data_IF_523291554384
#
_entry.id   IF_523291554384
#
_cell.length_a   1.000
_cell.length_b   1.000
_cell.length_c   1.000
_cell.angle_alpha   90.00
_cell.angle_beta   90.00
_cell.angle_gamma   90.00
#
_symmetry.space_group_name_H-M   'P 1'
#
loop_
_entity.id
_entity.type
_entity.pdbx_description
1 polymer ?
#
# COMPACT_ATOMS: atom_id res chain seq x y z
N UNK A 1 1.72 11.60 10.65
CA UNK A 1 2.41 10.74 10.57
C UNK A 1 3.03 9.54 10.71
N UNK A 2 2.58 8.50 9.75
CA UNK A 2 3.12 6.74 10.00
C UNK A 2 4.25 6.66 9.33
N UNK A 3 5.44 6.34 10.17
CA UNK A 3 6.52 5.79 9.11
C UNK A 3 6.30 3.95 9.50
N UNK A 4 6.64 3.32 8.52
CA UNK A 4 6.67 2.13 8.13
C UNK A 4 8.59 1.38 7.85
N UNK A 5 9.31 0.75 8.26
CA UNK A 5 10.38 -0.01 7.64
C UNK A 5 10.30 -1.18 8.12
N UNK A 6 10.72 -1.97 7.29
CA UNK A 6 10.81 -3.56 7.42
C UNK A 6 11.69 -3.81 6.52
N UNK A 7 11.86 -5.58 6.25
CA UNK A 7 12.95 -6.40 5.29
C UNK A 7 11.72 -7.65 5.25
N UNK A 8 11.89 -7.65 3.41
CA UNK A 8 11.21 -9.33 3.43
C UNK A 8 12.41 -10.14 2.91
N UNK A 9 11.95 -11.16 3.18
CA UNK A 9 13.56 -12.55 2.81
C UNK A 9 12.38 -13.52 1.53
N UNK A 10 12.79 -13.26 0.42
CA UNK A 10 12.17 -14.33 -0.26
C UNK A 10 13.15 -14.87 -1.13
N UNK A 11 13.09 -16.30 -0.76
CA UNK A 11 14.44 -17.76 -1.27
C UNK A 11 15.91 -16.92 -0.61
N UNK A 12 16.84 -16.54 -2.24
CA UNK A 12 17.94 -16.04 -1.44
C UNK A 12 17.85 -14.37 -1.65
N UNK A 13 17.21 -13.72 -1.84
CA UNK A 13 16.66 -11.94 -2.14
C UNK A 13 16.43 -11.85 -0.48
N UNK A 14 17.26 -10.46 -0.08
CA UNK A 14 16.88 -10.00 0.89
C UNK A 14 16.26 -8.35 0.39
N UNK A 15 14.82 -7.88 0.47
CA UNK A 15 14.62 -6.15 0.46
C UNK A 15 14.16 -5.51 1.64
N UNK A 16 14.78 -4.47 1.51
CA UNK A 16 14.04 -3.69 2.37
C UNK A 16 12.91 -3.18 2.01
N UNK A 17 11.63 -2.86 3.03
CA UNK A 17 10.68 -2.19 2.95
C UNK A 17 10.59 -0.54 3.77
N UNK A 18 10.00 0.34 3.53
CA UNK A 18 9.96 1.22 3.70
C UNK A 18 8.79 2.23 3.39
N UNK A 19 7.75 2.09 4.20
CA UNK A 19 6.27 3.04 4.29
C UNK A 19 6.44 4.41 4.83
N UNK A 20 4.96 5.05 4.44
CA UNK A 20 4.96 6.44 4.99
C UNK A 20 3.32 6.58 4.62
N UNK A 21 2.81 7.13 5.70
CA UNK A 21 1.46 6.90 5.60
C UNK A 21 0.75 8.55 6.30
N UNK A 22 0.19 9.55 5.68
CA UNK A 22 -0.54 10.11 6.13
C UNK A 22 -2.25 10.23 6.44
N UNK A 23 -2.93 10.74 7.66
CA UNK A 23 -4.03 10.61 7.59
C UNK A 23 -4.91 12.11 8.04
N UNK A 24 -5.36 12.61 6.82
CA UNK A 24 -5.59 13.78 7.15
C UNK A 24 -7.01 14.18 7.84
N UNK A 25 -7.50 13.34 8.11
CA UNK A 25 -8.61 12.80 8.94
C UNK A 25 -9.03 11.28 9.12
N UNK A 26 -9.89 11.25 10.24
CA UNK A 26 -10.47 9.66 10.05
C UNK A 26 -11.16 9.05 8.58
N UNK A 27 -11.61 9.90 7.51
CA UNK A 27 -12.28 9.50 6.37
C UNK A 27 -11.01 9.21 5.39
N UNK A 28 -10.21 9.83 5.57
CA UNK A 28 -8.75 10.02 4.13
C UNK A 28 -7.64 9.59 5.03
N UNK A 29 -6.76 8.77 4.12
CA UNK A 29 -5.36 8.79 4.72
C UNK A 29 -4.84 8.45 2.99
N UNK A 30 -3.10 8.93 2.71
CA UNK A 30 -2.64 9.00 1.68
C UNK A 30 -1.15 7.79 2.46
N UNK A 31 -0.86 7.02 1.48
CA UNK A 31 0.12 6.09 1.50
C UNK A 31 1.33 6.23 0.38
N UNK A 32 2.80 5.41 0.84
CA UNK A 32 3.48 5.67 -0.02
C UNK A 32 4.25 4.34 0.18
N UNK A 33 4.69 3.23 -0.16
CA UNK A 33 5.63 2.15 -0.20
C UNK A 33 6.59 2.04 -0.76
N UNK A 34 7.49 1.58 -0.42
CA UNK A 34 8.68 0.95 -1.35
C UNK A 34 9.48 -0.33 -1.14
N UNK A 35 9.54 -0.97 -1.79
CA UNK A 35 10.40 -2.05 -1.79
C UNK A 35 11.59 -1.95 -2.67
N UNK A 36 12.50 -2.14 -1.89
CA UNK A 36 14.04 -2.42 -2.17
C UNK A 36 14.46 -3.29 -3.55
N UNK A 37 15.13 -4.07 -4.33
CA UNK A 37 15.25 -5.10 -5.04
C UNK A 37 15.67 -4.64 -6.20
N UNK A 38 15.42 -6.02 -6.74
CA UNK A 38 15.97 -5.75 -8.51
C UNK A 38 14.92 -5.35 -9.15
N UNK A 39 14.08 -6.58 -8.94
CA UNK A 39 11.98 -5.74 -9.09
C UNK A 39 12.02 -4.81 -7.82
N UNK A 40 12.28 -3.51 -7.66
CA UNK A 40 11.57 -2.71 -7.16
C UNK A 40 10.74 -1.80 -7.15
N UNK A 41 9.68 -2.03 -5.98
CA UNK A 41 8.36 -1.65 -6.51
C UNK A 41 8.04 -0.24 -5.23
N UNK A 42 7.20 0.45 -6.20
CA UNK A 42 7.01 1.53 -5.75
C UNK A 42 5.36 1.54 -5.10
N UNK A 43 4.72 1.94 -4.43
CA UNK A 43 3.23 2.31 -4.17
C UNK A 43 2.49 3.58 -4.04
N UNK A 44 1.49 3.36 -4.64
CA UNK A 44 0.93 4.46 -4.32
C UNK A 44 -0.71 4.57 -3.79
N UNK A 45 -1.05 5.11 -2.76
CA UNK A 45 -2.31 4.45 -2.10
C UNK A 45 -2.93 5.16 -1.95
N UNK A 46 -4.60 5.38 -1.57
CA UNK A 46 -5.54 6.66 -0.33
C UNK A 46 -6.19 5.38 -0.22
N UNK A 47 -6.66 6.17 1.06
CA UNK A 47 -7.81 5.37 1.65
C UNK A 47 -8.74 6.03 2.16
N UNK A 48 -10.22 6.11 1.74
CA UNK A 48 -11.34 6.22 1.98
C UNK A 48 -12.46 5.58 2.74
N UNK A 49 -12.65 5.64 4.07
CA UNK A 49 -13.48 5.09 5.01
C UNK A 49 -14.92 5.96 4.58
N UNK A 50 -15.82 5.83 3.88
CA UNK A 50 -16.82 5.72 3.48
C UNK A 50 -18.07 5.94 5.09
N UNK A 51 -17.93 4.83 6.07
CA UNK A 51 -18.85 4.63 7.14
C UNK A 51 -17.86 4.08 7.82
N UNK A 52 -18.23 3.58 8.46
CA UNK A 52 -17.71 3.05 9.89
C UNK A 52 -17.16 1.33 9.52
N UNK A 53 -17.91 1.10 8.47
CA UNK A 53 -18.05 -0.18 8.24
C UNK A 53 -17.45 -0.38 6.72
N UNK A 54 -17.70 0.56 5.92
CA UNK A 54 -17.61 0.54 4.73
C UNK A 54 -15.65 1.43 4.18
N UNK A 55 -14.76 0.72 3.68
CA UNK A 55 -13.66 1.36 3.18
C UNK A 55 -13.29 1.04 1.49
N UNK A 56 -12.78 2.41 0.72
CA UNK A 56 -12.22 2.01 0.00
C UNK A 56 -10.98 2.32 -0.34
N UNK A 57 -9.89 1.56 -0.83
CA UNK A 57 -8.34 1.81 -0.73
C UNK A 57 -8.01 1.58 -2.00
N UNK A 58 -8.44 2.49 -3.44
CA UNK A 58 -7.51 2.58 -4.62
C UNK A 58 -5.89 2.78 -4.39
N UNK A 59 -5.12 1.53 -5.02
CA UNK A 59 -3.41 1.87 -5.05
C UNK A 59 -3.08 1.65 -6.37
N UNK A 60 -1.76 2.06 -6.90
CA UNK A 60 -0.90 1.63 -7.81
C UNK A 60 0.12 1.17 -6.92
N UNK A 61 0.77 0.06 -7.83
CA UNK A 61 1.56 -0.30 -8.19
C UNK A 61 2.80 0.19 -8.98
N UNK A 62 4.39 0.61 -8.83
CA UNK A 62 5.01 1.26 -10.07
C UNK A 62 6.41 0.29 -10.09
N UNK A 63 6.46 -0.86 -10.91
CA UNK A 63 7.45 -1.64 -10.59
C UNK A 63 8.72 -0.90 -11.57
N UNK A 64 9.84 -1.60 -11.34
CA UNK A 64 10.62 -1.01 -12.67
C UNK A 64 12.04 -2.52 -13.35
N UNK A 65 10.79 -3.44 -13.15
CA UNK A 65 11.11 -4.78 -13.96
C UNK A 65 11.55 -4.55 -15.15
N UNK A 66 10.69 -3.61 -15.96
CA UNK A 66 9.92 -3.93 -17.28
C UNK A 66 9.25 -2.19 -17.97
N UNK A 67 9.62 -2.22 -19.28
CA UNK A 67 9.21 -0.89 -19.45
C UNK A 67 7.39 -1.06 -19.42
N UNK A 68 7.27 -0.27 -18.73
CA UNK A 68 5.31 -0.42 -18.26
C UNK A 68 4.74 -0.89 -17.28
N UNK A 69 5.03 -1.67 -16.52
CA UNK A 69 4.84 -2.47 -15.12
C UNK A 69 3.79 -1.31 -13.75
N UNK A 70 3.07 -1.17 -14.57
CA UNK A 70 2.06 -0.10 -13.63
C UNK A 70 0.78 -0.86 -13.39
N UNK A 71 0.69 -1.35 -12.43
CA UNK A 71 -0.60 -2.08 -11.68
C UNK A 71 -1.39 -1.47 -11.06
N UNK A 72 -2.66 -1.12 -11.59
CA UNK A 72 -4.24 -0.04 -10.57
C UNK A 72 -4.52 -0.98 -10.17
N UNK A 73 -4.79 -0.75 -8.65
CA UNK A 73 -6.07 -1.84 -8.25
C UNK A 73 -6.98 -1.14 -7.10
N UNK A 74 -8.23 -1.67 -6.93
CA UNK A 74 -9.03 -1.14 -6.07
C UNK A 74 -9.06 -1.97 -5.14
N UNK A 75 -9.36 -2.00 -3.48
CA UNK A 75 -9.68 -3.06 -2.50
C UNK A 75 -11.27 -2.20 -2.10
N UNK A 76 -12.13 -2.57 -2.07
CA UNK A 76 -13.48 -2.47 -0.99
C UNK A 76 -13.29 -3.34 0.01
N UNK A 77 -13.62 -2.83 0.83
CA UNK A 77 -13.70 -4.04 2.16
C UNK A 77 -14.99 -3.38 3.16
N UNK A 78 -15.62 -4.12 3.24
CA UNK A 78 -16.67 -4.43 4.38
C UNK A 78 -16.70 -5.09 5.73
N UNK A 79 -16.73 -4.20 6.80
CA UNK A 79 -16.53 -5.10 8.08
C UNK A 79 -18.50 -5.13 8.84
N UNK A 80 -18.07 -6.19 8.93
CA UNK A 80 -19.23 -6.35 10.26
C UNK A 80 -18.89 -7.50 11.17
N UNK A 81 -19.58 -7.33 12.60
CA UNK A 81 -19.32 -7.88 13.30
C UNK A 81 -20.30 -9.42 13.10
N UNK A 82 -19.47 -10.17 13.60
CA UNK A 82 -20.30 -11.80 13.36
C UNK A 82 -21.11 -12.33 14.60
N UNK A 83 -20.37 -11.62 15.93
CA UNK A 83 -21.45 -11.87 17.33
C UNK A 83 -20.47 -11.61 18.09
#
# INVERSE_FOLDING_TARGET
EKYMAGAVRVGNHEEALLGWAHDFNPTWRFQLDYQSGKENFFTVGFTWNITHSWQVNPAMYLSNDHTHAVVGYVVFTYTFPLW
#
